data_IF_603907895616
#
_entry.id   IF_603907895616
#
_cell.length_a   1.000
_cell.length_b   1.000
_cell.length_c   1.000
_cell.angle_alpha   90.00
_cell.angle_beta   90.00
_cell.angle_gamma   90.00
#
_symmetry.space_group_name_H-M   'P 1'
#
loop_
_entity.id
_entity.type
_entity.pdbx_description
1 polymer ?
#
# COMPACT_ATOMS: atom_id res chain seq x y z
N UNK A 1 35.21 -14.24 51.48
CA UNK A 1 33.98 -14.26 51.82
C UNK A 1 33.84 -13.30 50.82
N UNK A 2 34.27 -12.17 50.76
CA UNK A 2 33.88 -10.59 50.10
C UNK A 2 34.24 -10.90 48.41
N UNK A 3 35.00 -11.32 47.72
CA UNK A 3 35.62 -10.99 46.34
C UNK A 3 34.48 -11.75 45.60
N UNK A 4 33.55 -12.95 45.98
CA UNK A 4 32.75 -13.63 45.19
C UNK A 4 31.53 -12.49 44.65
N UNK A 5 31.30 -11.82 46.00
CA UNK A 5 30.00 -10.81 46.20
C UNK A 5 29.83 -9.76 44.80
N UNK A 6 31.20 -8.97 45.06
CA UNK A 6 31.64 -8.12 43.83
C UNK A 6 31.73 -8.54 42.55
N UNK A 7 32.14 -10.13 42.08
CA UNK A 7 32.05 -10.36 40.74
C UNK A 7 30.31 -10.51 40.14
N UNK A 8 29.57 -10.87 40.82
CA UNK A 8 28.47 -10.95 40.39
C UNK A 8 27.67 -9.70 40.20
N UNK A 9 28.06 -8.95 41.27
CA UNK A 9 27.56 -7.29 40.88
C UNK A 9 28.03 -6.43 39.81
N UNK A 10 29.03 -6.95 39.28
CA UNK A 10 29.62 -6.23 37.96
C UNK A 10 28.60 -6.87 36.80
N UNK A 11 28.75 -8.11 36.76
CA UNK A 11 28.12 -9.25 36.24
C UNK A 11 26.24 -8.90 35.82
N UNK A 12 25.93 -8.42 36.88
CA UNK A 12 24.13 -8.28 37.22
C UNK A 12 24.50 -6.92 36.18
N UNK A 13 25.02 -5.71 36.62
CA UNK A 13 25.34 -4.41 36.00
C UNK A 13 25.45 -4.29 34.40
N UNK A 14 26.56 -4.95 33.78
CA UNK A 14 26.50 -5.46 32.39
C UNK A 14 25.51 -6.20 31.88
N UNK A 15 24.72 -7.02 32.85
CA UNK A 15 23.87 -7.63 31.66
C UNK A 15 22.54 -6.42 31.97
N UNK A 16 22.16 -6.20 32.58
CA UNK A 16 21.34 -4.62 33.00
C UNK A 16 21.34 -3.80 31.84
N UNK A 17 22.52 -3.33 31.39
CA UNK A 17 23.16 -2.42 31.19
C UNK A 17 23.12 -3.44 29.19
N UNK A 18 23.48 -4.22 28.63
CA UNK A 18 22.91 -4.62 27.38
C UNK A 18 21.83 -5.11 27.27
N UNK A 19 20.96 -5.33 28.06
CA UNK A 19 19.29 -5.22 27.75
C UNK A 19 18.81 -4.13 27.91
N UNK A 20 19.06 -2.66 28.79
CA UNK A 20 18.62 -1.47 28.42
C UNK A 20 19.06 -1.43 26.46
N UNK A 21 20.50 -1.63 26.34
CA UNK A 21 20.53 -0.96 25.14
C UNK A 21 20.01 -2.18 23.98
N UNK A 22 19.33 -3.18 23.88
CA UNK A 22 19.00 -4.02 23.30
C UNK A 22 17.21 -3.29 23.01
N UNK A 23 16.68 -2.96 24.04
CA UNK A 23 16.02 -2.63 24.28
C UNK A 23 15.43 -1.30 23.57
N UNK A 24 16.14 -0.57 23.79
CA UNK A 24 16.37 0.94 22.77
C UNK A 24 16.21 0.86 21.17
N UNK A 25 17.43 -0.59 21.30
CA UNK A 25 17.64 -0.56 19.55
C UNK A 25 15.92 -0.76 18.89
N UNK A 26 15.39 -1.71 19.41
CA UNK A 26 14.55 -2.28 19.54
C UNK A 26 13.07 -1.16 19.13
N UNK A 27 13.20 -0.13 20.54
CA UNK A 27 12.31 1.01 19.94
C UNK A 27 12.52 1.66 18.59
N UNK A 28 14.05 2.08 18.13
CA UNK A 28 14.11 2.60 16.97
C UNK A 28 13.59 2.22 16.05
N UNK A 29 13.84 0.91 15.72
CA UNK A 29 12.94 -0.24 14.62
C UNK A 29 11.16 0.03 14.62
N UNK A 30 10.37 0.96 15.67
CA UNK A 30 9.08 0.66 15.45
C UNK A 30 8.67 2.17 14.95
N UNK A 31 9.50 3.15 14.56
CA UNK A 31 9.12 4.33 14.12
C UNK A 31 9.18 4.16 12.86
N UNK A 32 7.89 4.19 12.30
CA UNK A 32 7.25 4.18 11.08
C UNK A 32 7.35 5.67 10.70
N UNK A 33 7.79 5.95 8.96
CA UNK A 33 7.90 7.54 8.92
C UNK A 33 6.31 7.88 8.77
N UNK A 34 5.23 8.34 9.10
CA UNK A 34 4.39 8.16 8.79
C UNK A 34 4.08 8.96 7.09
N UNK A 35 3.22 8.34 6.11
CA UNK A 35 3.15 8.97 4.65
C UNK A 35 2.43 10.29 4.73
N UNK A 36 2.73 11.48 4.81
CA UNK A 36 2.02 12.83 4.76
C UNK A 36 0.99 12.52 3.59
N UNK A 37 -0.29 12.40 4.26
CA UNK A 37 -1.46 13.12 3.18
C UNK A 37 -2.04 11.15 2.80
N UNK A 38 -2.09 10.77 4.00
CA UNK A 38 -2.53 9.08 3.43
C UNK A 38 -4.01 9.40 2.94
N UNK A 39 -3.98 7.83 2.21
CA UNK A 39 -4.93 7.41 0.81
C UNK A 39 -6.10 7.37 2.52
N UNK A 40 -7.34 8.04 2.18
CA UNK A 40 -9.05 7.65 2.45
C UNK A 40 -9.45 6.24 2.32
N UNK A 41 -10.08 5.20 2.44
CA UNK A 41 -10.34 3.78 2.50
C UNK A 41 -9.53 3.04 1.18
N UNK A 42 -10.03 2.89 -0.16
CA UNK A 42 -9.67 2.52 -1.10
C UNK A 42 -10.35 2.84 -2.41
N UNK A 43 -9.20 2.97 -3.31
CA UNK A 43 -8.92 3.45 -4.51
C UNK A 43 -10.64 2.90 -5.28
N UNK A 44 -11.45 3.83 -5.71
CA UNK A 44 -12.70 3.49 -6.76
C UNK A 44 -12.14 3.18 -7.89
N UNK A 45 -12.67 2.65 -9.08
CA UNK A 45 -12.03 1.87 -10.18
C UNK A 45 -13.54 2.22 -10.96
N UNK A 46 -13.00 3.20 -12.23
CA UNK A 46 -14.41 3.59 -13.07
C UNK A 46 -13.87 2.65 -14.70
N UNK A 47 -14.61 2.00 -14.66
CA UNK A 47 -14.49 1.21 -16.51
C UNK A 47 -15.22 2.10 -17.37
N UNK A 48 -14.33 2.69 -18.00
CA UNK A 48 -14.89 3.38 -19.39
C UNK A 48 -14.77 2.05 -20.43
N UNK A 49 -15.53 2.53 -21.79
CA UNK A 49 -15.60 1.83 -23.11
C UNK A 49 -14.03 1.52 -23.36
N UNK A 50 -12.84 2.10 -23.23
CA UNK A 50 -11.54 2.25 -23.84
C UNK A 50 -10.29 2.29 -22.76
N UNK A 51 -11.01 3.19 -21.54
CA UNK A 51 -10.22 3.80 -20.48
C UNK A 51 -10.39 3.11 -18.96
N UNK A 52 -9.78 3.08 -17.59
CA UNK A 52 -9.60 2.80 -16.78
C UNK A 52 -9.34 3.91 -15.83
N UNK A 53 -10.37 4.53 -15.07
CA UNK A 53 -10.35 5.57 -14.34
C UNK A 53 -10.02 5.30 -12.83
N UNK A 54 -9.09 5.66 -12.06
CA UNK A 54 -8.99 5.11 -10.51
C UNK A 54 -8.84 6.62 -9.33
N UNK A 55 -9.26 6.90 -8.80
CA UNK A 55 -9.97 7.85 -7.87
C UNK A 55 -9.41 7.47 -7.15
N UNK A 56 -8.62 8.58 -6.18
CA UNK A 56 -8.27 8.32 -4.76
C UNK A 56 -8.72 9.33 -3.89
N UNK A 57 -9.05 8.91 -2.49
CA UNK A 57 -9.30 9.94 -1.83
C UNK A 57 -7.99 10.31 -0.77
N UNK A 58 -7.93 11.52 -0.11
CA UNK A 58 -6.71 12.07 0.64
C UNK A 58 -7.06 12.32 1.90
N UNK A 59 -6.33 12.61 3.00
CA UNK A 59 -6.83 13.63 4.21
C UNK A 59 -6.66 14.90 3.91
N UNK A 60 -5.97 15.26 3.25
CA UNK A 60 -5.72 16.72 2.97
C UNK A 60 -5.69 16.95 1.74
N UNK A 61 -5.52 18.15 0.93
CA UNK A 61 -5.31 18.45 -0.36
C UNK A 61 -4.26 18.07 -0.79
N UNK A 62 -4.29 16.89 -2.35
CA UNK A 62 -3.26 16.36 -2.98
C UNK A 62 -2.41 16.82 -3.86
N UNK A 63 -0.99 17.20 -3.34
CA UNK A 63 0.17 17.75 -4.24
C UNK A 63 0.85 16.78 -4.45
N UNK A 64 1.10 16.01 -5.93
CA UNK A 64 1.80 15.27 -6.34
C UNK A 64 1.59 14.77 -8.09
N UNK A 65 1.77 13.62 -7.82
CA UNK A 65 2.15 12.68 -9.13
C UNK A 65 1.49 11.54 -8.86
N UNK A 66 0.48 10.72 -9.57
CA UNK A 66 -0.35 9.76 -9.73
C UNK A 66 0.59 9.16 -11.15
N UNK A 67 1.04 7.98 -10.85
CA UNK A 67 1.64 7.15 -12.34
C UNK A 67 1.38 5.57 -12.20
N UNK A 68 1.66 5.25 -13.46
CA UNK A 68 1.70 3.80 -13.45
C UNK A 68 3.03 3.21 -13.48
N UNK A 69 3.01 2.41 -12.04
CA UNK A 69 4.44 1.56 -12.24
C UNK A 69 5.00 0.73 -13.74
N UNK A 70 6.12 1.54 -13.74
CA UNK A 70 7.20 0.94 -14.74
C UNK A 70 6.85 2.33 -15.66
N UNK A 71 6.12 3.26 -15.56
CA UNK A 71 5.51 3.58 -17.49
C UNK A 71 5.75 5.68 -16.53
N UNK A 72 6.23 5.77 -15.48
CA UNK A 72 6.76 7.03 -14.80
C UNK A 72 7.13 8.11 -15.76
N UNK A 73 7.70 7.87 -16.75
CA UNK A 73 8.41 8.90 -17.49
C UNK A 73 7.53 9.09 -19.31
N UNK A 74 6.49 8.78 -18.84
CA UNK A 74 5.18 8.07 -20.17
C UNK A 74 4.19 9.65 -19.63
N UNK A 75 4.18 11.28 -20.63
CA UNK A 75 3.66 11.41 -19.76
C UNK A 75 1.35 11.03 -20.06
N UNK A 76 1.76 9.66 -20.71
CA UNK A 76 0.12 9.36 -20.79
C UNK A 76 -0.72 8.23 -19.47
N UNK A 77 0.48 8.02 -19.29
CA UNK A 77 0.39 7.38 -18.06
C UNK A 77 0.90 8.00 -16.17
N UNK A 78 0.44 9.27 -16.76
CA UNK A 78 0.68 10.01 -15.17
C UNK A 78 -0.20 11.03 -15.37
N UNK A 79 -0.50 11.17 -14.12
CA UNK A 79 -1.39 12.17 -13.75
C UNK A 79 -1.09 13.18 -12.59
N UNK A 80 -1.00 14.44 -12.67
CA UNK A 80 -0.86 15.61 -12.16
C UNK A 80 -1.96 16.51 -11.60
N UNK A 81 -2.54 15.99 -10.43
CA UNK A 81 -3.64 16.66 -9.95
C UNK A 81 -3.05 17.62 -8.77
N UNK A 82 -3.79 18.56 -8.51
CA UNK A 82 -3.13 19.91 -7.76
C UNK A 82 -4.45 20.44 -7.14
N UNK A 83 -4.55 20.80 -6.08
CA UNK A 83 -5.18 21.63 -4.90
C UNK A 83 -6.65 20.93 -4.89
N UNK A 84 -7.32 19.53 -4.56
CA UNK A 84 -8.44 18.62 -4.26
C UNK A 84 -8.33 17.71 -3.29
N UNK A 85 -8.74 17.48 -2.52
CA UNK A 85 -8.27 15.83 -1.13
C UNK A 85 -9.25 14.51 -2.17
N UNK A 86 -9.58 14.56 -3.69
CA UNK A 86 -9.20 13.71 -4.48
C UNK A 86 -8.66 13.89 -6.08
N UNK A 87 -7.76 12.86 -5.77
CA UNK A 87 -7.29 12.70 -7.37
C UNK A 87 -7.10 12.02 -8.09
N UNK A 88 -7.31 11.92 -9.40
CA UNK A 88 -7.29 10.62 -10.39
C UNK A 88 -6.20 10.28 -11.11
N UNK A 89 -6.33 9.03 -11.63
CA UNK A 89 -5.53 8.73 -12.93
C UNK A 89 -6.71 7.96 -14.18
N UNK A 90 -6.56 8.67 -15.06
CA UNK A 90 -6.96 7.64 -16.30
C UNK A 90 -5.91 7.40 -17.46
N UNK A 91 -6.25 6.20 -17.68
CA UNK A 91 -5.42 5.15 -18.17
C UNK A 91 -6.27 4.88 -19.16
N UNK A 92 -5.40 4.24 -20.90
CA UNK A 92 -6.20 3.74 -21.78
C UNK A 92 -5.81 2.35 -21.56
N UNK A 93 -6.95 1.51 -21.47
CA UNK A 93 -6.77 -0.43 -21.78
C UNK A 93 -5.66 -1.03 -22.77
N UNK A 94 -5.38 -0.06 -23.63
CA UNK A 94 -4.35 -0.32 -24.36
C UNK A 94 -2.58 -0.03 -24.50
N UNK A 95 -2.78 1.24 -22.87
CA UNK A 95 -1.11 1.57 -23.08
C UNK A 95 -1.18 1.24 -21.23
N UNK A 96 0.01 1.87 -21.12
CA UNK A 96 0.42 1.45 -19.96
C UNK A 96 0.76 0.64 -19.18
N UNK A 97 0.99 -0.23 -19.77
CA UNK A 97 1.48 -2.20 -19.53
C UNK A 97 0.32 -2.83 -18.85
N UNK A 98 -1.32 -2.30 -19.19
CA UNK A 98 -2.23 -2.75 -19.16
C UNK A 98 -2.50 -4.27 -19.85
N UNK A 99 -2.84 -4.98 -19.02
CA UNK A 99 -3.01 -6.69 -19.60
C UNK A 99 -4.33 -6.80 -19.55
N UNK A 100 -4.77 -7.46 -20.59
CA UNK A 100 -6.45 -7.88 -21.08
C UNK A 100 -6.13 -8.94 -21.18
N UNK A 101 -7.05 -9.63 -20.17
CA UNK A 101 -7.27 -11.15 -20.16
C UNK A 101 -8.81 -11.37 -20.45
N UNK A 102 -9.49 -11.81 -21.32
CA UNK A 102 -10.30 -12.41 -21.58
C UNK A 102 -11.36 -13.80 -21.00
N UNK A 103 -11.47 -13.81 -20.29
CA UNK A 103 -12.85 -14.92 -19.67
C UNK A 103 -13.57 -15.03 -20.66
N UNK A 104 -13.52 -16.64 -21.21
CA UNK A 104 -15.05 -16.88 -21.53
C UNK A 104 -16.17 -17.46 -20.49
N UNK A 105 -16.99 -16.83 -20.70
CA UNK A 105 -18.13 -17.11 -19.99
C UNK A 105 -19.08 -18.46 -20.12
N UNK A 106 -18.34 -19.73 -19.64
CA UNK A 106 -18.97 -20.81 -20.06
C UNK A 106 -20.22 -20.93 -19.75
N UNK A 107 -21.46 -21.03 -20.71
CA UNK A 107 -22.63 -20.99 -20.70
C UNK A 107 -23.52 -22.01 -19.44
N UNK A 108 -22.53 -22.09 -18.30
CA UNK A 108 -22.73 -23.21 -17.47
C UNK A 108 -23.91 -22.49 -16.25
N UNK A 109 -23.65 -20.75 -16.44
CA UNK A 109 -24.55 -20.02 -14.89
C UNK A 109 -25.59 -20.05 -15.54
N UNK A 110 -26.36 -20.16 -16.49
CA UNK A 110 -27.80 -20.24 -17.11
C UNK A 110 -28.17 -21.47 -16.96
N UNK A 111 -27.50 -22.74 -16.86
CA UNK A 111 -28.01 -23.76 -17.01
C UNK A 111 -28.33 -24.64 -15.61
N UNK A 112 -27.77 -23.79 -14.58
CA UNK A 112 -28.02 -23.86 -12.75
C UNK A 112 -29.46 -22.90 -12.68
N UNK A 113 -29.39 -22.03 -13.57
CA UNK A 113 -30.61 -21.24 -13.12
C UNK A 113 -32.10 -21.75 -13.72
N UNK A 114 -31.92 -22.56 -14.97
CA UNK A 114 -33.32 -23.06 -15.49
C UNK A 114 -33.21 -24.42 -14.46
N UNK A 115 -32.67 -25.10 -14.15
CA UNK A 115 -32.88 -26.36 -13.19
C UNK A 115 -33.47 -25.82 -12.29
N UNK A 116 -34.08 -25.07 -11.39
CA UNK A 116 -34.70 -24.40 -10.44
C UNK A 116 -36.10 -24.24 -10.66
N UNK A 117 -36.33 -24.42 -11.84
CA UNK A 117 -37.93 -23.80 -12.34
C UNK A 117 -38.57 -24.96 -12.73
N UNK A 118 -38.15 -26.62 -12.51
CA UNK A 118 -39.20 -27.59 -13.16
C UNK A 118 -39.14 -29.17 -12.02
#
# INVERSE_FOLDING_TARGET
MMTQQVASATATLSISLLLLIQAIIHIQRVHSIPIPNSQIGKAEVECGEDTIEVVFLTESVFQGRVYVVGHSNDGRCVSRDTGRRTTSITVRKDQCGVAITRSRMILNVLDEMLLSEV
#
